data_IF_909309654175
#
_entry.id   IF_909309654175
#
_cell.length_a   1.000
_cell.length_b   1.000
_cell.length_c   1.000
_cell.angle_alpha   90.00
_cell.angle_beta   90.00
_cell.angle_gamma   90.00
#
_symmetry.space_group_name_H-M   'P 1'
#
loop_
_entity.id
_entity.type
_entity.pdbx_description
1 polymer ?
#
# COMPACT_ATOMS: atom_id res chain seq x y z
N UNK A 1 -5.99 10.91 -31.88
CA UNK A 1 -6.42 9.74 -31.49
C UNK A 1 -5.65 9.98 -30.92
N UNK A 2 -6.13 9.57 -30.58
CA UNK A 2 -5.94 8.51 -30.31
C UNK A 2 -5.71 8.62 -29.45
N UNK A 3 -5.45 8.36 -29.54
CA UNK A 3 -5.74 7.41 -28.71
C UNK A 3 -5.46 7.30 -28.29
N UNK A 4 -4.95 7.48 -28.07
CA UNK A 4 -4.52 6.66 -27.52
C UNK A 4 -3.84 7.32 -27.04
N UNK A 5 -4.13 7.54 -26.52
CA UNK A 5 -2.97 7.89 -26.53
C UNK A 5 -3.17 7.62 -25.68
N UNK A 6 -2.88 7.78 -25.34
CA UNK A 6 -2.99 6.98 -25.39
C UNK A 6 -3.09 7.13 -24.66
N UNK A 7 -2.81 6.36 -24.46
CA UNK A 7 -1.89 6.30 -23.77
C UNK A 7 -1.28 6.61 -23.40
N UNK A 8 -0.52 6.65 -23.69
CA UNK A 8 0.50 6.09 -23.97
C UNK A 8 1.46 5.80 -23.00
N UNK A 9 1.20 6.06 -23.18
CA UNK A 9 2.10 5.21 -23.84
C UNK A 9 2.41 5.57 -23.77
N UNK A 10 3.79 5.70 -24.69
CA UNK A 10 4.78 4.94 -25.12
C UNK A 10 4.86 4.85 -25.87
N UNK A 11 4.76 4.77 -26.48
CA UNK A 11 4.64 4.27 -27.03
C UNK A 11 4.77 3.76 -27.28
N UNK A 12 4.68 3.14 -27.07
CA UNK A 12 5.00 2.49 -27.59
C UNK A 12 5.01 2.28 -28.24
N UNK A 13 5.26 2.78 -29.01
CA UNK A 13 4.75 2.51 -30.19
C UNK A 13 5.89 2.49 -30.77
N UNK A 14 6.45 2.40 -31.26
CA UNK A 14 7.17 2.38 -32.14
C UNK A 14 7.06 1.62 -32.71
N UNK A 15 7.12 0.90 -32.55
CA UNK A 15 6.89 -0.06 -33.59
C UNK A 15 5.97 0.13 -34.95
N UNK A 16 5.97 1.38 -35.69
CA UNK A 16 4.98 1.60 -36.61
C UNK A 16 3.42 1.36 -36.11
N UNK A 17 3.10 1.63 -35.06
CA UNK A 17 1.47 1.48 -34.59
C UNK A 17 1.87 0.35 -34.22
N UNK A 18 2.48 -0.83 -33.84
CA UNK A 18 1.76 -2.03 -33.21
C UNK A 18 1.17 -2.08 -32.27
N UNK A 19 0.15 -2.46 -32.36
CA UNK A 19 -0.91 -3.20 -30.68
C UNK A 19 -0.35 -3.79 -29.93
N UNK A 20 -0.02 -3.29 -28.26
CA UNK A 20 -0.04 -4.56 -27.41
C UNK A 20 -0.81 -5.48 -27.51
N UNK A 21 -0.29 -6.94 -27.33
CA UNK A 21 -1.33 -8.23 -27.15
C UNK A 21 -1.46 -8.46 -25.81
N UNK A 22 -2.67 -8.51 -25.85
CA UNK A 22 -3.49 -8.74 -24.52
C UNK A 22 -2.42 -9.91 -23.35
N UNK A 23 -1.32 -10.53 -23.96
CA UNK A 23 -0.43 -11.27 -23.05
C UNK A 23 0.36 -10.23 -22.78
N UNK A 24 1.00 -9.59 -23.57
CA UNK A 24 1.76 -8.35 -23.13
C UNK A 24 1.31 -7.03 -22.09
N UNK A 25 -0.01 -7.21 -22.53
CA UNK A 25 -0.66 -6.62 -21.48
C UNK A 25 -0.65 -6.64 -20.02
N UNK A 26 -1.62 -7.91 -20.03
CA UNK A 26 -1.20 -8.70 -18.66
C UNK A 26 0.08 -8.74 -18.10
N UNK A 27 1.68 -9.05 -18.69
CA UNK A 27 2.73 -9.08 -17.85
C UNK A 27 3.29 -7.96 -17.26
N UNK A 28 2.77 -6.61 -18.27
CA UNK A 28 2.77 -5.29 -18.16
C UNK A 28 2.37 -4.78 -16.45
N UNK A 29 1.09 -5.70 -16.19
CA UNK A 29 0.02 -5.11 -15.77
C UNK A 29 0.48 -5.59 -14.23
N UNK A 30 0.61 -7.08 -14.21
CA UNK A 30 1.31 -7.85 -13.39
C UNK A 30 2.78 -7.57 -12.74
N UNK A 31 3.54 -7.01 -13.99
CA UNK A 31 4.91 -6.42 -13.11
C UNK A 31 5.05 -5.19 -12.37
N UNK A 32 3.73 -4.14 -12.74
CA UNK A 32 3.24 -3.07 -12.02
C UNK A 32 2.69 -3.14 -10.93
N UNK A 33 1.95 -4.03 -10.68
CA UNK A 33 1.17 -4.59 -9.52
C UNK A 33 2.39 -5.16 -8.39
N UNK A 34 3.21 -6.15 -8.91
CA UNK A 34 4.50 -6.64 -7.98
C UNK A 34 5.05 -5.41 -7.71
N UNK A 35 5.36 -4.72 -8.33
CA UNK A 35 6.19 -3.82 -7.85
C UNK A 35 5.22 -2.96 -6.87
N UNK A 36 4.03 -2.64 -7.02
CA UNK A 36 3.45 -1.66 -6.03
C UNK A 36 2.99 -2.35 -4.87
N UNK A 37 2.95 -3.41 -4.54
CA UNK A 37 2.95 -4.62 -3.61
C UNK A 37 4.37 -3.95 -2.86
N UNK A 38 5.16 -4.49 -3.58
CA UNK A 38 6.36 -4.59 -2.50
C UNK A 38 6.83 -3.34 -2.07
N UNK A 39 6.52 -2.59 -3.34
CA UNK A 39 6.72 -0.98 -2.53
C UNK A 39 5.80 -0.53 -1.18
N UNK A 40 4.77 -0.99 -1.60
CA UNK A 40 3.66 -0.13 -0.27
C UNK A 40 4.05 -1.27 0.90
N UNK A 41 4.32 -2.33 1.02
CA UNK A 41 4.58 -3.22 2.48
C UNK A 41 6.09 -2.68 2.65
N UNK A 42 6.70 -2.52 1.75
CA UNK A 42 8.42 -1.62 2.71
C UNK A 42 7.74 -0.15 2.99
N UNK A 43 7.31 0.80 2.60
CA UNK A 43 6.52 1.96 2.97
C UNK A 43 6.08 1.69 4.02
N UNK A 44 4.90 0.74 4.00
CA UNK A 44 3.92 0.96 5.15
C UNK A 44 4.73 0.45 6.57
N UNK A 45 5.48 -0.29 6.38
CA UNK A 45 6.11 -0.84 7.44
C UNK A 45 7.12 -0.50 7.85
N UNK A 46 8.23 0.51 7.29
CA UNK A 46 8.94 1.44 7.97
C UNK A 46 7.75 2.76 8.54
N UNK A 47 7.14 3.19 7.74
CA UNK A 47 6.17 3.96 8.20
C UNK A 47 5.39 3.37 9.90
N UNK A 48 4.92 2.46 9.69
CA UNK A 48 4.33 1.81 10.53
C UNK A 48 5.18 1.74 12.38
N UNK A 49 6.51 1.09 12.06
CA UNK A 49 7.69 1.22 12.87
C UNK A 49 8.24 2.78 13.19
N UNK A 50 8.18 3.61 12.94
CA UNK A 50 8.14 4.67 13.34
C UNK A 50 7.26 5.16 14.06
N UNK A 51 6.02 5.10 13.66
CA UNK A 51 5.05 5.38 14.58
C UNK A 51 4.90 4.63 15.98
N UNK A 52 5.10 3.60 15.62
CA UNK A 52 5.35 2.63 16.97
C UNK A 52 6.02 2.95 18.47
N UNK A 53 7.37 3.65 17.43
CA UNK A 53 8.24 3.78 18.55
C UNK A 53 7.70 5.37 19.30
N UNK A 54 7.44 6.55 18.01
CA UNK A 54 6.85 7.43 18.87
C UNK A 54 6.03 7.33 19.43
N UNK A 55 4.52 6.83 19.24
CA UNK A 55 3.76 6.15 20.10
C UNK A 55 4.34 5.94 21.85
N UNK A 56 5.24 4.71 21.62
CA UNK A 56 5.52 3.96 22.60
C UNK A 56 5.79 4.77 23.85
N UNK A 57 7.11 5.53 23.23
CA UNK A 57 7.79 6.62 23.79
C UNK A 57 6.81 7.76 24.46
N UNK A 58 5.72 8.36 24.41
CA UNK A 58 4.83 8.88 24.76
C UNK A 58 3.60 8.20 25.63
N UNK A 59 4.28 6.76 26.40
CA UNK A 59 3.47 6.13 27.15
C UNK A 59 2.28 5.75 26.24
N UNK A 60 2.01 5.20 24.92
CA UNK A 60 1.07 5.24 24.20
C UNK A 60 0.79 3.16 24.04
N UNK A 61 -0.21 2.52 23.62
CA UNK A 61 -0.29 1.15 23.62
C UNK A 61 -0.59 1.14 22.00
N UNK A 62 -0.86 1.88 21.44
CA UNK A 62 -1.27 1.55 20.16
C UNK A 62 -1.60 2.68 19.38
N UNK A 63 -1.74 2.96 17.99
CA UNK A 63 -1.68 4.13 17.14
C UNK A 63 -3.17 3.77 16.52
N UNK A 64 -3.66 4.87 15.57
CA UNK A 64 -4.51 4.48 14.71
C UNK A 64 -4.32 5.34 13.85
N UNK A 65 -4.44 5.00 12.66
CA UNK A 65 -4.23 6.22 11.43
C UNK A 65 -5.59 5.76 10.26
N UNK A 66 -5.57 6.90 9.88
CA UNK A 66 -7.00 7.41 8.93
C UNK A 66 -6.66 6.96 7.56
N UNK A 67 -7.38 6.57 6.61
CA UNK A 67 -6.59 6.42 4.96
C UNK A 67 -6.93 7.42 4.16
N UNK A 68 -6.93 8.48 4.65
CA UNK A 68 -6.94 10.32 4.61
C UNK A 68 -6.13 10.97 4.99
N UNK A 69 -5.27 10.21 5.91
CA UNK A 69 -4.13 10.89 6.78
C UNK A 69 -2.83 11.50 6.05
N UNK A 70 -3.00 13.02 5.86
CA UNK A 70 -1.44 13.44 5.33
C UNK A 70 -0.89 12.53 5.29
N UNK A 71 -0.35 13.15 6.33
CA UNK A 71 1.24 12.34 6.80
C UNK A 71 1.37 10.91 6.33
N UNK A 72 0.61 9.74 6.42
CA UNK A 72 0.98 8.53 5.52
C UNK A 72 0.36 8.89 4.31
N UNK A 73 -0.20 9.30 3.48
CA UNK A 73 -0.23 9.38 1.86
C UNK A 73 1.13 9.96 2.05
N UNK A 74 1.90 11.60 2.65
CA UNK A 74 3.05 11.67 1.91
C UNK A 74 4.52 10.50 2.21
N UNK A 75 4.22 9.97 3.17
CA UNK A 75 5.47 9.11 3.66
C UNK A 75 5.23 7.66 2.35
N UNK A 76 3.95 7.55 2.06
CA UNK A 76 3.85 6.01 0.80
C UNK A 76 3.20 6.36 -0.50
N UNK A 77 2.92 7.46 -0.72
CA UNK A 77 2.67 8.10 -1.90
C UNK A 77 0.65 7.38 -2.15
N UNK A 78 0.07 8.53 -3.10
CA UNK A 78 -1.07 8.49 -2.86
C UNK A 78 -1.96 6.78 -3.53
N UNK A 79 -1.05 6.64 -4.43
CA UNK A 79 -1.38 5.32 -4.57
C UNK A 79 -0.73 3.38 -3.70
N UNK A 80 -0.03 4.04 -3.85
CA UNK A 80 0.38 2.56 -2.30
C UNK A 80 -0.65 3.31 -0.77
N UNK A 81 -0.98 4.33 -0.46
CA UNK A 81 -2.15 4.14 0.35
C UNK A 81 -3.26 4.19 0.18
N UNK A 82 -3.34 3.65 -1.15
CA UNK A 82 -4.83 2.94 -1.76
C UNK A 82 -4.65 1.69 -1.88
N UNK A 83 -3.62 1.34 -1.93
CA UNK A 83 -2.91 -0.71 -1.97
C UNK A 83 -3.43 -0.97 -0.55
N UNK A 84 -3.09 -0.26 0.30
CA UNK A 84 -2.60 -0.21 1.62
C UNK A 84 -3.93 -1.00 2.25
N UNK A 85 -5.23 -0.01 2.25
CA UNK A 85 -6.35 -0.30 2.29
C UNK A 85 -7.23 -0.88 1.68
N UNK A 86 -7.23 -1.67 0.64
CA UNK A 86 -7.47 -2.58 -0.39
C UNK A 86 -7.34 -3.60 -1.02
N UNK A 87 -5.59 -4.10 -0.73
CA UNK A 87 -5.32 -4.78 -1.08
C UNK A 87 -5.59 -5.97 0.48
N UNK A 88 -6.35 -7.07 -0.16
CA UNK A 88 -6.00 -7.73 1.15
C UNK A 88 -4.95 -8.58 1.71
N UNK A 89 -4.54 -9.12 0.54
CA UNK A 89 -3.06 -10.23 0.28
C UNK A 89 -1.97 -9.16 1.13
N UNK A 90 -2.07 -7.57 0.74
CA UNK A 90 -0.98 -6.98 1.65
C UNK A 90 -1.05 -6.75 2.80
N UNK A 91 -2.22 -6.66 3.30
CA UNK A 91 -2.87 -6.43 4.81
C UNK A 91 -2.57 -7.91 5.35
N UNK A 92 -2.89 -8.88 4.66
CA UNK A 92 -2.68 -10.01 5.47
C UNK A 92 -0.89 -9.95 5.67
N UNK A 93 0.37 -9.73 4.93
CA UNK A 93 1.25 -9.51 4.74
C UNK A 93 1.68 -8.70 5.77
N UNK A 94 1.16 -7.75 5.84
CA UNK A 94 1.71 -6.57 7.26
C UNK A 94 1.14 -7.33 8.56
N UNK A 95 0.04 -7.69 9.01
CA UNK A 95 -0.04 -8.43 10.01
C UNK A 95 0.59 -9.53 10.34
N UNK A 96 1.11 -10.17 9.45
CA UNK A 96 1.87 -11.17 9.69
C UNK A 96 3.09 -10.80 10.33
N UNK A 97 4.00 -9.72 9.92
CA UNK A 97 4.87 -9.55 9.60
C UNK A 97 4.84 -8.76 11.09
N UNK A 98 3.62 -7.95 11.77
CA UNK A 98 4.41 -7.41 12.97
C UNK A 98 3.36 -8.15 13.56
N UNK A 99 2.95 -9.11 13.21
CA UNK A 99 2.46 -10.25 14.50
C UNK A 99 3.61 -11.05 15.07
N UNK A 100 4.42 -11.04 14.23
CA UNK A 100 5.78 -12.06 14.44
C UNK A 100 6.73 -11.60 15.77
N UNK A 101 6.61 -9.92 16.00
CA UNK A 101 7.20 -8.91 16.82
C UNK A 101 6.38 -8.65 17.79
N UNK A 102 5.36 -9.60 18.04
CA UNK A 102 3.85 -9.47 18.54
C UNK A 102 3.05 -8.16 18.93
N UNK A 103 2.93 -7.69 17.72
CA UNK A 103 2.12 -6.49 17.39
C UNK A 103 0.97 -6.72 16.82
N UNK A 104 -0.66 -6.55 17.38
CA UNK A 104 -1.72 -6.66 16.42
C UNK A 104 -1.99 -5.52 15.80
N UNK A 105 -2.16 -6.21 14.38
CA UNK A 105 -2.78 -4.89 13.46
C UNK A 105 -4.01 -5.61 12.66
N UNK A 106 -4.73 -4.15 12.76
CA UNK A 106 -6.31 -4.87 12.41
C UNK A 106 -6.37 -3.31 11.55
N UNK A 107 -6.85 -3.67 9.97
CA UNK A 107 -7.09 -2.90 9.06
C UNK A 107 -9.21 -2.89 9.00
N UNK A 108 -9.51 -1.51 9.49
CA UNK A 108 -11.31 -1.38 9.71
C UNK A 108 -11.99 -0.81 8.88
N UNK A 109 -12.88 -0.89 8.66
CA UNK A 109 -14.13 -0.02 7.83
C UNK A 109 -14.49 1.57 8.90
N UNK A 110 -14.66 2.04 8.10
CA UNK A 110 -15.41 3.34 8.96
C UNK A 110 -16.48 3.79 8.30
N UNK A 111 -16.86 4.93 8.97
CA UNK A 111 -18.79 5.57 8.01
C UNK A 111 -18.07 6.04 6.86
N UNK A 112 -17.24 6.87 7.27
CA UNK A 112 -16.64 7.68 5.79
C UNK A 112 -15.22 7.37 4.97
N UNK A 113 -14.17 6.70 6.18
CA UNK A 113 -13.13 6.38 5.73
C UNK A 113 -12.50 4.92 6.03
N UNK A 114 -12.02 4.45 5.54
CA UNK A 114 -10.70 3.24 6.54
C UNK A 114 -9.88 3.75 7.35
N UNK A 115 -9.47 2.70 8.55
CA UNK A 115 -8.34 3.27 9.18
C UNK A 115 -7.80 1.83 9.38
N UNK A 116 -6.35 1.66 9.96
CA UNK A 116 -5.15 0.79 10.86
C UNK A 116 -5.19 1.30 11.59
N UNK A 117 -5.16 0.35 12.70
CA UNK A 117 -5.09 -0.10 13.95
C UNK A 117 -3.35 -0.83 14.49
N UNK A 118 -2.70 0.02 15.35
CA UNK A 118 -1.84 -1.20 15.59
C UNK A 118 -1.60 -0.72 16.81
N UNK A 119 -1.68 -2.29 17.90
CA UNK A 119 -1.15 -2.35 18.93
C UNK A 119 -0.51 -3.22 19.62
N UNK A 120 -0.05 -3.32 20.98
CA UNK A 120 1.00 -3.81 21.75
C UNK A 120 0.31 -3.78 23.26
N UNK A 121 -0.80 -3.46 23.42
CA UNK A 121 -1.05 -3.54 24.95
C UNK A 121 -0.83 -5.22 25.47
N UNK A 122 -1.02 -5.76 24.55
CA UNK A 122 -1.27 -7.27 24.87
C UNK A 122 -0.39 -8.31 23.65
N UNK A 123 1.30 -8.48 23.96
CA UNK A 123 1.83 -8.56 23.20
C UNK A 123 1.44 -9.83 22.88
N UNK A 124 1.46 -10.74 21.58
CA UNK A 124 1.45 -12.23 21.14
C UNK A 124 2.44 -12.76 21.40
#
# INVERSE_FOLDING_TARGET
MELLSILRFPDYSMDGGRLMTALEAKRAADNFNQELFKRTLEKATKYFNKEIEEAACQGSYEFCIKSDNDYLIMALGQKETIELFHSSDLQKEIKKRFRVDGFLVNFEKGYERDYVRVSWREPY
#
